data_IF_755056080056
#
_entry.id   IF_755056080056
#
_cell.length_a   1.000
_cell.length_b   1.000
_cell.length_c   1.000
_cell.angle_alpha   90.00
_cell.angle_beta   90.00
_cell.angle_gamma   90.00
#
_symmetry.space_group_name_H-M   'P 1'
#
loop_
_entity.id
_entity.type
_entity.pdbx_description
1 polymer ?
#
# COMPACT_ATOMS: atom_id res chain seq x y z
N UNK A 1 5.39 11.17 -8.36
CA UNK A 1 5.95 10.01 -9.00
C UNK A 1 4.61 9.66 -9.47
N UNK A 2 4.29 8.99 -10.39
CA UNK A 2 3.05 8.81 -11.32
C UNK A 2 1.90 7.77 -10.86
N UNK A 3 1.15 7.57 -10.16
CA UNK A 3 0.35 6.04 -10.52
C UNK A 3 0.65 5.31 -10.68
N UNK A 4 0.48 3.78 -10.13
CA UNK A 4 0.26 2.70 -11.24
C UNK A 4 -0.68 2.55 -11.33
N UNK A 5 -1.22 2.37 -12.84
CA UNK A 5 -2.01 2.08 -13.25
C UNK A 5 -2.09 0.83 -13.53
N UNK A 6 -0.94 0.05 -13.79
CA UNK A 6 -0.95 -1.29 -13.81
C UNK A 6 -1.46 -2.29 -13.18
N UNK A 7 -2.27 -3.54 -13.76
CA UNK A 7 -3.20 -4.32 -12.59
C UNK A 7 -1.28 -5.06 -11.87
N UNK A 8 -2.24 -5.22 -10.28
CA UNK A 8 -3.35 -5.33 -9.82
C UNK A 8 -3.33 -3.99 -9.26
N UNK A 9 -2.31 -2.62 -9.23
CA UNK A 9 -2.65 -1.26 -8.68
C UNK A 9 -3.35 -0.60 -8.78
N UNK A 10 -3.92 -0.81 -10.28
CA UNK A 10 -5.27 -0.12 -10.94
C UNK A 10 -5.71 1.43 -10.79
N UNK A 11 -4.81 1.94 -10.81
CA UNK A 11 -4.74 3.50 -10.68
C UNK A 11 -4.89 3.60 -8.94
N UNK A 12 -4.82 2.83 -7.86
CA UNK A 12 -5.64 3.23 -6.44
C UNK A 12 -4.53 4.05 -5.91
N UNK A 13 -4.90 4.84 -4.84
CA UNK A 13 -3.84 5.15 -3.94
C UNK A 13 -2.93 4.42 -2.69
N UNK A 14 -4.01 3.73 -2.12
CA UNK A 14 -3.71 2.82 -1.16
C UNK A 14 -3.88 1.60 -1.70
N UNK A 15 -2.61 0.73 -0.98
CA UNK A 15 -2.41 -0.79 -1.62
C UNK A 15 -1.65 -1.09 0.12
N UNK A 16 -2.43 -2.65 -0.02
CA UNK A 16 -2.09 -3.77 1.44
C UNK A 16 -1.09 -4.86 0.61
N UNK A 17 -0.21 -4.99 1.13
CA UNK A 17 0.65 -6.16 0.84
C UNK A 17 0.36 -6.96 2.29
N UNK A 18 -0.19 -8.03 2.03
CA UNK A 18 -0.82 -9.30 2.43
C UNK A 18 0.06 -9.81 3.36
N UNK A 19 1.63 -10.07 2.31
CA UNK A 19 2.58 -10.71 3.08
C UNK A 19 3.71 -10.12 3.96
N UNK A 20 3.11 -8.95 4.20
CA UNK A 20 4.05 -7.99 5.21
C UNK A 20 2.56 -7.73 6.36
N UNK A 21 1.15 -7.92 5.86
CA UNK A 21 0.08 -7.18 6.02
C UNK A 21 -0.04 -5.33 6.44
N UNK A 22 0.96 -4.90 5.91
CA UNK A 22 1.45 -3.33 5.82
C UNK A 22 0.17 -2.45 4.87
N UNK A 23 0.11 -1.16 4.73
CA UNK A 23 -0.49 -0.46 3.83
C UNK A 23 0.50 0.53 3.56
N UNK A 24 0.46 0.52 1.97
CA UNK A 24 1.19 1.54 1.55
C UNK A 24 0.61 2.70 0.39
N UNK A 25 1.16 3.78 0.33
CA UNK A 25 0.07 4.55 -0.07
C UNK A 25 1.59 4.94 -1.52
N UNK A 26 0.83 5.28 -2.62
CA UNK A 26 1.70 5.36 -3.70
C UNK A 26 1.90 6.80 -4.36
N UNK A 27 1.08 7.43 -3.78
CA UNK A 27 1.12 9.22 -3.73
C UNK A 27 2.12 9.47 -3.34
N UNK A 28 2.90 8.53 -1.85
CA UNK A 28 4.13 8.94 -1.22
C UNK A 28 4.90 7.98 -1.16
N UNK A 29 5.03 6.89 -2.33
CA UNK A 29 5.92 6.09 -2.65
C UNK A 29 7.62 6.25 -2.23
N UNK A 30 8.45 5.45 -1.06
CA UNK A 30 9.59 6.06 -1.19
C UNK A 30 10.42 4.67 -1.40
N UNK A 31 11.37 4.82 -1.63
CA UNK A 31 12.59 3.88 -2.27
C UNK A 31 12.49 2.59 -1.26
N UNK A 32 12.55 3.02 -0.06
CA UNK A 32 12.38 2.01 1.26
C UNK A 32 10.88 1.38 1.31
N UNK A 33 10.11 1.62 0.54
CA UNK A 33 8.96 1.11 0.46
C UNK A 33 9.01 -0.49 -0.38
N UNK A 34 9.60 -0.59 -1.28
CA UNK A 34 9.98 -1.61 -2.05
C UNK A 34 8.82 -2.00 -2.61
N UNK A 35 7.80 -1.38 -2.88
CA UNK A 35 6.62 -1.55 -3.71
C UNK A 35 6.93 -2.24 -4.93
N UNK A 36 7.93 -2.04 -5.57
CA UNK A 36 8.34 -2.90 -6.70
C UNK A 36 8.65 -4.43 -6.61
N UNK A 37 9.24 -4.44 -5.36
CA UNK A 37 9.31 -6.11 -4.64
C UNK A 37 8.56 -6.85 -4.86
N UNK A 38 7.48 -6.13 -4.00
CA UNK A 38 5.69 -6.45 -3.55
C UNK A 38 5.26 -7.85 -4.52
N UNK A 39 5.28 -9.12 -4.99
CA UNK A 39 4.53 -9.79 -5.47
C UNK A 39 3.36 -9.40 -6.22
N UNK A 40 2.87 -9.48 -6.98
CA UNK A 40 1.52 -8.52 -7.51
C UNK A 40 -0.05 -9.52 -6.80
N UNK A 41 0.45 -10.59 -6.86
CA UNK A 41 -0.62 -12.00 -5.92
C UNK A 41 -1.12 -11.26 -4.50
N UNK A 42 -0.09 -10.85 -3.86
CA UNK A 42 0.16 -9.87 -2.19
C UNK A 42 -0.26 -8.82 -2.07
N UNK A 43 -0.55 -7.90 -3.52
CA UNK A 43 -1.34 -6.84 -3.20
C UNK A 43 -2.44 -6.96 -2.97
N UNK A 44 -3.58 -5.98 -2.54
CA UNK A 44 -4.80 -5.76 -2.31
C UNK A 44 -4.85 -3.91 -2.52
N UNK A 45 -6.04 -3.89 -3.31
CA UNK A 45 -6.86 -2.71 -3.62
C UNK A 45 -7.79 -2.65 -2.25
N UNK A 46 -8.17 -1.19 -1.55
CA UNK A 46 -9.23 -0.75 -1.26
C UNK A 46 -10.38 -0.13 -1.96
N UNK A 47 -11.67 -0.67 -0.97
CA UNK A 47 -12.58 0.02 -1.73
C UNK A 47 -13.61 0.73 -0.76
N UNK A 48 -13.71 1.99 0.16
CA UNK A 48 -13.24 2.86 -0.70
C UNK A 48 -12.17 3.03 -0.27
N UNK A 49 -11.04 3.70 -1.76
CA UNK A 49 -9.46 3.49 -1.81
C UNK A 49 -8.97 4.93 -1.00
N UNK A 50 -8.90 4.27 0.85
CA UNK A 50 -8.93 5.01 2.02
C UNK A 50 -7.74 4.25 2.90
N UNK A 51 -7.16 5.52 3.29
CA UNK A 51 -6.07 4.57 4.48
C UNK A 51 -6.87 3.70 5.60
N UNK A 52 -7.96 4.72 6.12
CA UNK A 52 -8.60 4.09 7.00
C UNK A 52 -9.26 2.87 6.88
N UNK A 53 -10.14 2.79 5.29
CA UNK A 53 -10.25 1.09 5.06
C UNK A 53 -9.60 0.71 5.03
N UNK A 54 -7.86 0.25 4.51
CA UNK A 54 -6.73 -0.61 5.21
C UNK A 54 -6.70 -0.97 6.57
N UNK A 55 -6.74 -0.06 7.62
CA UNK A 55 -6.81 0.15 8.52
C UNK A 55 -7.61 -0.95 9.45
N UNK A 56 -9.02 -0.66 8.79
CA UNK A 56 -10.21 -1.12 9.31
C UNK A 56 -10.29 -3.10 8.80
N UNK A 57 -9.61 -2.97 7.30
CA UNK A 57 -9.13 -4.43 7.31
C UNK A 57 -8.21 -5.09 8.32
N UNK A 58 -7.26 -4.66 8.95
CA UNK A 58 -5.94 -4.93 9.84
C UNK A 58 -4.82 -5.22 9.69
N UNK A 59 -4.68 -3.63 8.43
CA UNK A 59 -3.31 -3.65 7.88
C UNK A 59 -2.48 -2.29 8.87
N UNK A 60 -1.55 -2.87 8.81
CA UNK A 60 -0.70 -1.77 9.80
C UNK A 60 0.08 -0.51 8.63
N UNK A 61 0.60 0.78 9.22
CA UNK A 61 1.38 1.55 8.59
C UNK A 61 2.33 1.19 7.73
N UNK A 62 2.70 1.44 6.31
CA UNK A 62 3.90 1.29 6.21
C UNK A 62 5.32 2.51 6.65
N UNK A 63 5.73 2.10 7.37
CA UNK A 63 7.01 3.55 7.80
C UNK A 63 7.72 4.40 7.12
N UNK A 64 7.37 3.83 5.53
CA UNK A 64 8.39 4.13 4.82
C UNK A 64 7.64 5.34 4.09
N UNK A 65 5.88 4.85 3.72
CA UNK A 65 5.16 6.15 2.54
C UNK A 65 4.16 6.53 3.75
N UNK A 66 4.00 6.06 4.29
CA UNK A 66 2.67 6.61 5.56
C UNK A 66 3.65 7.22 6.38
N UNK A 67 4.52 6.33 6.72
CA UNK A 67 4.87 6.86 8.17
C UNK A 67 3.89 6.54 9.57
N UNK A 68 4.81 6.77 10.75
CA UNK A 68 3.20 6.70 12.10
C UNK A 68 3.22 5.01 12.13
N UNK A 69 4.02 3.90 11.42
CA UNK A 69 3.81 2.32 11.99
C UNK A 69 3.99 2.66 13.38
N UNK A 70 3.46 1.33 13.87
CA UNK A 70 3.37 1.19 15.57
C UNK A 70 5.00 0.40 15.60
N UNK A 71 5.42 -0.29 14.24
CA UNK A 71 6.91 -0.78 15.22
C UNK A 71 7.70 0.07 14.38
#
# INVERSE_FOLDING_TARGET
MGRRYSYPFNGKRFIGNTNTNEVHDLDNEKSGCRIDEINTSHVKTFNPDTHQQAKNEGFDNCYWCIGNSNY
#
